data_IF_682127403405
#
_entry.id   IF_682127403405
#
_cell.length_a   1.000
_cell.length_b   1.000
_cell.length_c   1.000
_cell.angle_alpha   90.00
_cell.angle_beta   90.00
_cell.angle_gamma   90.00
#
_symmetry.space_group_name_H-M   'P 1'
#
loop_
_entity.id
_entity.type
_entity.pdbx_description
1 polymer ?
#
# COMPACT_ATOMS: atom_id res chain seq x y z
N UNK A 1 39.41 12.71 -38.09
CA UNK A 1 40.91 12.38 -38.12
C UNK A 1 41.51 14.37 -38.06
N UNK A 2 41.63 14.36 -36.95
CA UNK A 2 42.04 16.22 -36.77
C UNK A 2 43.51 16.06 -36.35
N UNK A 3 44.12 16.56 -37.14
CA UNK A 3 46.02 16.37 -37.04
C UNK A 3 46.25 17.65 -36.49
N UNK A 4 46.07 16.83 -34.91
CA UNK A 4 46.86 17.40 -34.21
C UNK A 4 48.23 17.45 -33.35
N UNK A 5 49.15 17.25 -34.19
CA UNK A 5 50.56 17.68 -34.40
C UNK A 5 50.80 19.21 -33.79
N UNK A 6 51.79 18.70 -32.75
CA UNK A 6 52.50 19.82 -32.22
C UNK A 6 52.66 21.26 -33.21
N UNK A 7 52.12 22.27 -33.21
CA UNK A 7 52.06 23.06 -34.43
C UNK A 7 54.18 23.23 -34.31
N UNK A 8 54.27 22.59 -36.13
CA UNK A 8 55.42 22.56 -36.49
C UNK A 8 57.00 24.30 -35.49
N UNK A 9 55.95 25.29 -35.42
CA UNK A 9 56.16 26.71 -35.07
C UNK A 9 57.46 26.54 -33.57
N UNK A 10 56.39 25.43 -32.38
CA UNK A 10 56.30 25.16 -31.42
C UNK A 10 58.09 24.24 -31.17
N UNK A 11 57.83 23.09 -32.18
CA UNK A 11 58.49 22.26 -31.86
C UNK A 11 60.21 22.93 -32.27
N UNK A 12 60.33 23.86 -33.51
CA UNK A 12 61.12 24.55 -33.73
C UNK A 12 61.78 25.50 -32.89
N UNK A 13 61.03 26.22 -32.21
CA UNK A 13 61.88 27.09 -31.34
C UNK A 13 62.08 26.42 -30.14
N UNK A 14 61.50 25.24 -29.76
CA UNK A 14 62.46 24.18 -28.47
C UNK A 14 63.40 23.65 -28.84
N UNK A 15 63.96 23.34 -30.26
CA UNK A 15 64.85 22.79 -30.60
C UNK A 15 66.17 23.44 -30.58
N UNK A 16 65.74 24.85 -31.19
CA UNK A 16 66.69 26.17 -31.70
C UNK A 16 67.00 26.42 -29.83
N UNK A 17 66.07 26.41 -28.89
CA UNK A 17 66.98 27.08 -27.22
C UNK A 17 67.34 26.16 -26.94
N UNK A 18 66.94 24.73 -27.46
CA UNK A 18 67.67 23.10 -26.62
C UNK A 18 69.58 22.62 -27.63
N UNK A 19 69.59 23.56 -28.87
CA UNK A 19 70.83 24.06 -29.10
C UNK A 19 71.51 24.77 -29.23
N UNK A 20 71.51 25.76 -28.59
CA UNK A 20 72.06 27.24 -28.56
C UNK A 20 73.40 26.65 -28.06
N UNK A 21 73.39 26.12 -26.19
CA UNK A 21 74.03 25.70 -25.46
C UNK A 21 75.72 25.15 -26.45
N UNK A 22 74.72 23.96 -26.61
CA UNK A 22 76.39 22.91 -27.41
C UNK A 22 76.74 23.18 -28.41
N UNK A 23 76.31 24.21 -28.94
CA UNK A 23 76.34 24.96 -30.15
C UNK A 23 77.28 25.67 -30.38
N UNK A 24 76.79 26.56 -28.93
CA UNK A 24 77.66 27.86 -28.61
C UNK A 24 79.44 26.72 -27.77
N UNK A 25 79.44 26.03 -27.30
CA UNK A 25 80.47 25.63 -26.84
C UNK A 25 81.65 24.83 -27.97
N UNK A 26 80.92 24.33 -28.67
CA UNK A 26 81.13 23.44 -30.25
C UNK A 26 82.03 25.62 -30.71
N UNK A 27 81.56 25.95 -30.73
CA UNK A 27 82.01 27.09 -31.44
C UNK A 27 83.08 28.17 -31.20
N UNK A 28 83.26 27.84 -29.40
CA UNK A 28 84.36 28.67 -29.17
C UNK A 28 85.59 27.21 -28.84
N UNK A 29 85.46 25.89 -28.92
CA UNK A 29 86.29 25.08 -29.30
C UNK A 29 86.56 25.09 -30.71
N UNK A 30 85.90 25.51 -31.58
CA UNK A 30 86.77 25.92 -33.12
C UNK A 30 87.33 26.82 -33.05
N UNK A 31 87.34 28.38 -32.27
CA UNK A 31 87.63 29.21 -32.33
C UNK A 31 88.97 29.22 -31.57
N UNK A 32 89.23 28.37 -30.45
CA UNK A 32 90.49 28.13 -29.88
C UNK A 32 91.37 27.24 -30.73
N UNK A 33 90.67 26.79 -31.76
CA UNK A 33 92.11 25.68 -32.55
C UNK A 33 91.59 24.41 -31.81
N UNK A 34 91.34 24.23 -30.94
CA UNK A 34 90.66 22.20 -30.62
C UNK A 34 90.25 21.74 -31.52
N UNK A 35 89.42 22.68 -32.46
CA UNK A 35 88.89 21.50 -33.56
C UNK A 35 89.09 21.83 -34.46
N UNK A 36 89.14 20.13 -35.74
CA UNK A 36 89.05 20.91 -37.15
C UNK A 36 87.40 21.57 -37.32
N UNK A 37 87.14 22.35 -38.63
CA UNK A 37 86.10 22.52 -39.13
C UNK A 37 85.27 21.85 -39.32
N UNK A 38 85.61 20.34 -39.96
CA UNK A 38 85.13 18.96 -40.37
C UNK A 38 84.41 18.56 -38.94
N UNK A 39 85.13 17.90 -38.18
CA UNK A 39 85.03 17.45 -36.66
C UNK A 39 83.63 18.68 -36.45
N UNK A 40 84.17 19.73 -35.91
CA UNK A 40 83.19 20.80 -35.54
C UNK A 40 81.30 20.60 -36.35
N UNK A 41 81.65 20.57 -37.68
CA UNK A 41 80.77 20.45 -38.59
C UNK A 41 79.33 18.67 -38.01
N UNK A 42 80.38 18.05 -38.20
CA UNK A 42 79.92 16.72 -37.82
C UNK A 42 78.89 16.57 -36.79
N UNK A 43 80.37 17.05 -35.59
CA UNK A 43 79.69 17.20 -34.18
C UNK A 43 78.34 18.38 -33.67
N UNK A 44 78.37 19.24 -34.70
CA UNK A 44 77.27 20.17 -34.84
C UNK A 44 75.47 18.97 -35.58
N UNK A 45 76.16 18.86 -36.51
CA UNK A 45 75.51 18.08 -37.15
C UNK A 45 74.77 16.39 -36.26
N UNK A 46 75.42 15.76 -35.67
CA UNK A 46 75.08 14.61 -34.65
C UNK A 46 74.46 15.18 -33.52
N UNK A 47 74.60 16.55 -32.52
CA UNK A 47 74.00 16.96 -31.64
C UNK A 47 72.47 17.58 -31.75
N UNK A 48 72.52 17.92 -33.18
CA UNK A 48 71.39 18.41 -34.05
C UNK A 48 70.52 17.39 -33.42
N UNK A 49 70.64 16.25 -34.56
CA UNK A 49 69.56 15.25 -34.57
C UNK A 49 69.40 14.42 -33.40
N UNK A 50 70.15 14.18 -32.21
CA UNK A 50 70.11 13.27 -31.08
C UNK A 50 68.68 14.40 -30.05
N UNK A 51 69.27 15.96 -30.37
CA UNK A 51 68.94 17.41 -29.88
C UNK A 51 66.82 16.75 -30.53
N UNK A 52 67.07 17.26 -31.57
CA UNK A 52 65.79 17.07 -32.07
C UNK A 52 65.18 15.69 -32.19
N UNK A 53 65.35 14.67 -31.49
CA UNK A 53 64.98 13.37 -31.61
C UNK A 53 63.98 13.12 -29.80
N UNK A 54 65.23 14.14 -28.92
CA UNK A 54 64.90 13.73 -28.01
C UNK A 54 63.67 14.62 -27.44
N UNK A 55 63.73 16.45 -27.82
CA UNK A 55 62.99 17.30 -27.91
C UNK A 55 61.70 16.75 -28.52
N UNK A 56 61.55 16.03 -29.64
CA UNK A 56 59.97 15.89 -30.44
C UNK A 56 59.63 14.57 -29.30
N UNK A 57 60.34 14.01 -28.42
CA UNK A 57 60.07 12.37 -27.73
C UNK A 57 59.29 13.68 -26.32
N UNK A 58 60.05 14.49 -26.07
CA UNK A 58 59.36 15.30 -24.77
C UNK A 58 58.10 15.96 -24.99
N UNK A 59 58.15 16.55 -26.40
CA UNK A 59 57.05 17.09 -26.34
C UNK A 59 55.58 16.34 -27.08
N UNK A 60 55.73 15.25 -27.82
CA UNK A 60 54.77 14.48 -27.96
C UNK A 60 54.66 13.89 -26.18
N UNK A 61 55.27 13.51 -25.44
CA UNK A 61 54.79 12.93 -24.13
C UNK A 61 54.13 13.91 -23.87
N UNK A 62 54.24 15.35 -23.22
CA UNK A 62 53.24 16.69 -23.14
C UNK A 62 51.93 16.96 -23.57
N UNK A 63 52.08 16.36 -25.15
CA UNK A 63 50.57 16.35 -25.93
C UNK A 63 49.74 15.82 -25.09
N UNK A 64 50.69 14.30 -25.09
CA UNK A 64 49.20 13.03 -24.70
C UNK A 64 49.29 13.40 -23.49
N UNK A 65 49.59 14.03 -22.43
CA UNK A 65 49.38 14.34 -21.09
C UNK A 65 48.39 15.23 -21.20
N UNK A 66 48.64 16.31 -22.02
CA UNK A 66 47.32 17.78 -22.18
C UNK A 66 46.00 17.12 -22.75
N UNK A 67 46.31 16.02 -23.44
CA UNK A 67 45.01 15.31 -24.25
C UNK A 67 44.60 14.97 -23.10
N UNK A 68 45.01 13.63 -22.26
CA UNK A 68 44.62 13.02 -21.53
C UNK A 68 43.96 14.27 -19.99
N UNK A 69 44.53 15.15 -20.03
CA UNK A 69 43.82 15.96 -18.78
C UNK A 69 42.28 16.78 -19.49
N UNK A 70 42.84 17.10 -20.58
CA UNK A 70 41.24 17.45 -21.73
C UNK A 70 40.29 16.40 -21.84
N UNK A 71 40.34 15.02 -22.25
CA UNK A 71 39.40 14.23 -21.90
C UNK A 71 38.91 14.13 -20.61
N UNK A 72 39.76 14.13 -19.51
CA UNK A 72 39.22 13.52 -17.97
C UNK A 72 38.08 14.77 -18.03
N UNK A 73 38.59 15.91 -18.39
CA UNK A 73 37.65 17.46 -18.26
C UNK A 73 36.08 16.96 -19.05
N UNK A 74 36.35 16.41 -19.92
CA UNK A 74 34.94 16.15 -20.80
C UNK A 74 34.17 14.83 -20.86
N UNK A 75 34.47 14.35 -19.38
CA UNK A 75 33.65 12.73 -19.12
C UNK A 75 33.92 11.40 -19.75
N UNK A 76 34.87 12.02 -20.73
CA UNK A 76 35.35 10.26 -21.67
C UNK A 76 36.28 9.90 -20.12
N UNK A 77 36.33 8.33 -20.56
CA UNK A 77 37.59 7.61 -19.90
C UNK A 77 38.65 7.59 -20.40
N UNK A 78 39.78 8.46 -20.57
CA UNK A 78 40.86 8.22 -21.28
C UNK A 78 42.08 7.03 -20.59
N UNK A 79 42.59 6.93 -21.72
CA UNK A 79 43.53 5.63 -21.38
C UNK A 79 44.85 6.36 -20.87
N UNK A 80 45.20 5.83 -19.63
CA UNK A 80 46.57 7.16 -19.48
C UNK A 80 47.49 7.18 -20.82
N UNK A 81 48.54 7.87 -20.64
CA UNK A 81 49.66 7.83 -21.58
C UNK A 81 50.16 7.66 -21.41
N UNK A 82 51.36 6.18 -21.75
CA UNK A 82 52.58 5.78 -21.09
C UNK A 82 53.33 7.06 -22.28
N UNK A 83 53.97 8.00 -20.54
CA UNK A 83 54.86 8.49 -21.05
C UNK A 83 56.62 8.09 -20.80
N UNK A 84 57.03 8.53 -21.96
CA UNK A 84 58.31 7.81 -22.20
C UNK A 84 59.68 8.90 -21.92
N UNK A 85 60.30 9.23 -20.87
CA UNK A 85 61.63 9.64 -21.25
C UNK A 85 61.30 10.95 -19.30
N UNK A 86 62.17 10.72 -18.57
CA UNK A 86 62.67 11.83 -17.55
C UNK A 86 62.01 11.62 -15.99
N UNK A 87 62.55 12.36 -15.49
CA UNK A 87 62.10 11.74 -14.13
C UNK A 87 61.21 12.95 -13.46
N UNK A 88 60.99 13.40 -14.13
CA UNK A 88 59.78 14.83 -14.29
C UNK A 88 58.13 14.39 -14.51
N UNK A 89 58.66 13.07 -15.48
CA UNK A 89 57.16 12.37 -16.04
C UNK A 89 56.37 11.62 -15.35
N UNK A 90 57.49 10.81 -14.34
CA UNK A 90 57.44 9.58 -13.07
C UNK A 90 56.53 10.33 -12.40
N UNK A 91 56.89 11.68 -11.56
CA UNK A 91 55.41 12.43 -10.90
C UNK A 91 54.40 13.14 -11.91
N UNK A 92 54.89 13.45 -12.94
CA UNK A 92 53.17 13.51 -13.88
C UNK A 92 52.02 12.52 -13.72
N UNK A 93 52.76 11.33 -14.01
CA UNK A 93 52.39 9.88 -13.88
C UNK A 93 51.11 10.17 -13.03
N UNK A 94 52.00 9.87 -11.81
CA UNK A 94 51.84 9.30 -10.35
C UNK A 94 50.42 10.52 -10.25
N UNK A 95 50.90 11.66 -10.36
CA UNK A 95 49.79 12.79 -9.85
C UNK A 95 48.47 12.56 -10.67
N UNK A 96 48.54 12.67 -11.81
CA UNK A 96 47.36 11.76 -13.32
C UNK A 96 47.31 10.49 -12.92
N UNK A 97 47.76 9.78 -12.16
CA UNK A 97 46.73 8.73 -11.82
C UNK A 97 45.94 8.98 -11.04
N UNK A 98 46.39 9.75 -9.83
CA UNK A 98 46.07 10.01 -8.40
C UNK A 98 44.29 11.20 -8.69
N UNK A 99 44.57 11.80 -9.88
CA UNK A 99 43.90 12.61 -9.82
C UNK A 99 42.57 11.58 -10.44
N UNK A 100 42.95 10.44 -11.50
CA UNK A 100 41.95 9.91 -12.06
C UNK A 100 41.07 8.61 -11.28
N UNK A 101 41.75 8.45 -10.10
CA UNK A 101 41.35 7.52 -9.43
C UNK A 101 40.91 8.30 -8.45
N UNK A 102 40.40 9.53 -7.79
CA UNK A 102 40.07 10.76 -6.72
C UNK A 102 38.76 10.53 -8.04
N UNK A 103 38.55 10.82 -9.05
CA UNK A 103 37.69 11.84 -9.77
C UNK A 103 36.75 9.88 -9.94
N UNK A 104 37.14 9.00 -10.05
CA UNK A 104 36.44 7.91 -10.54
C UNK A 104 35.96 7.10 -9.31
N UNK A 105 36.46 7.72 -7.90
CA UNK A 105 35.79 7.47 -6.64
C UNK A 105 34.59 8.46 -6.46
N UNK A 106 34.84 10.08 -6.58
CA UNK A 106 33.90 10.79 -6.50
C UNK A 106 32.35 10.49 -7.27
N UNK A 107 32.61 9.81 -8.69
CA UNK A 107 32.01 9.78 -9.76
C UNK A 107 30.95 8.85 -9.11
N UNK A 108 31.43 7.77 -8.72
CA UNK A 108 31.45 6.60 -8.38
C UNK A 108 30.03 6.55 -6.79
N UNK A 109 30.99 7.66 -6.33
CA UNK A 109 30.06 8.02 -4.94
C UNK A 109 28.66 8.87 -5.46
N UNK A 110 28.83 9.55 -6.28
CA UNK A 110 27.29 10.30 -6.78
C UNK A 110 26.61 9.42 -7.07
N UNK A 111 27.35 8.63 -8.12
CA UNK A 111 26.26 7.84 -8.72
C UNK A 111 25.26 6.76 -7.68
N UNK A 112 26.10 6.19 -6.43
CA UNK A 112 25.77 5.27 -5.55
C UNK A 112 24.51 6.42 -4.83
N UNK A 113 25.04 7.59 -4.57
CA UNK A 113 24.00 8.03 -3.47
C UNK A 113 23.12 8.52 -4.28
N UNK A 114 22.83 8.89 -5.69
CA UNK A 114 21.98 8.98 -6.78
C UNK A 114 21.04 7.50 -6.84
N UNK A 115 21.68 6.28 -6.84
CA UNK A 115 21.04 4.97 -6.67
C UNK A 115 20.11 4.85 -5.16
N UNK A 116 20.88 5.36 -4.45
CA UNK A 116 20.94 4.74 -2.81
C UNK A 116 19.26 5.61 -2.46
N UNK A 117 19.41 6.66 -2.87
CA UNK A 117 18.42 8.11 -3.00
C UNK A 117 16.88 6.92 -3.89
N UNK A 118 17.27 6.22 -4.90
CA UNK A 118 16.29 6.01 -6.02
C UNK A 118 15.35 4.88 -5.18
N UNK A 119 16.50 4.06 -4.57
CA UNK A 119 16.19 3.14 -3.69
C UNK A 119 15.43 3.18 -2.73
N UNK A 120 15.52 3.96 -2.22
CA UNK A 120 14.54 4.71 -0.98
C UNK A 120 13.05 5.00 -1.70
N UNK A 121 13.51 6.31 -2.50
CA UNK A 121 11.76 6.35 -3.04
C UNK A 121 11.01 5.46 -3.68
N UNK A 122 11.44 4.26 -4.09
CA UNK A 122 11.13 3.20 -4.64
C UNK A 122 10.66 2.13 -3.96
N UNK A 123 10.89 2.42 -2.64
CA UNK A 123 10.93 1.62 -1.28
C UNK A 123 9.99 2.01 -0.69
N UNK A 124 9.15 3.38 -1.09
CA UNK A 124 8.09 3.84 -0.71
C UNK A 124 6.76 2.94 -0.74
N UNK A 125 5.82 2.72 0.51
CA UNK A 125 4.70 2.23 0.01
C UNK A 125 3.54 2.92 -0.77
N UNK A 126 3.69 4.30 -0.97
CA UNK A 126 2.97 5.30 -1.13
C UNK A 126 3.36 5.87 -2.71
N UNK A 127 2.46 6.03 -3.41
CA UNK A 127 2.65 6.39 -4.72
C UNK A 127 2.77 8.39 -4.74
N UNK A 128 4.02 8.41 -5.33
CA UNK A 128 4.40 9.46 -5.51
C UNK A 128 4.87 9.76 -6.51
N UNK A 129 4.56 11.28 -6.87
CA UNK A 129 4.66 11.72 -8.51
C UNK A 129 5.21 12.94 -8.35
N UNK A 130 6.44 13.48 -9.07
CA UNK A 130 7.34 14.73 -9.05
C UNK A 130 6.72 15.23 -10.33
N UNK A 131 6.68 16.54 -10.46
CA UNK A 131 5.58 17.26 -11.44
C UNK A 131 6.94 18.49 -11.78
N UNK A 132 7.00 18.94 -12.95
CA UNK A 132 7.22 20.18 -13.78
C UNK A 132 6.91 21.35 -13.17
N UNK A 133 7.02 22.55 -14.08
CA UNK A 133 6.31 23.83 -13.81
C UNK A 133 4.92 23.82 -14.43
N UNK A 134 5.15 22.50 -15.68
CA UNK A 134 4.12 22.58 -17.00
C UNK A 134 3.01 21.37 -16.61
N UNK A 135 3.29 20.87 -15.32
CA UNK A 135 2.50 19.82 -14.66
C UNK A 135 2.67 18.52 -15.66
N UNK A 136 4.12 18.58 -15.89
CA UNK A 136 3.90 16.81 -17.03
C UNK A 136 5.12 16.53 -15.27
N UNK A 137 4.94 15.07 -15.61
CA UNK A 137 5.65 14.21 -14.83
C UNK A 137 6.43 13.99 -15.32
N UNK A 138 7.55 14.17 -14.17
CA UNK A 138 9.01 14.40 -14.53
C UNK A 138 9.12 12.84 -13.81
N UNK A 139 9.13 12.65 -12.56
CA UNK A 139 9.58 10.86 -11.64
C UNK A 139 8.00 10.39 -11.28
N UNK A 140 8.47 9.18 -11.08
CA UNK A 140 7.45 8.54 -10.08
C UNK A 140 8.30 7.58 -9.39
N UNK A 141 7.56 6.85 -8.29
CA UNK A 141 8.01 5.90 -7.79
C UNK A 141 7.78 4.58 -8.30
N UNK A 142 7.99 3.23 -7.77
CA UNK A 142 7.66 2.24 -8.07
C UNK A 142 5.94 2.20 -7.93
N UNK A 143 5.41 2.27 -6.76
CA UNK A 143 4.40 2.21 -6.43
C UNK A 143 3.37 3.50 -7.33
N UNK A 144 3.54 4.28 -7.38
CA UNK A 144 3.02 5.41 -8.23
C UNK A 144 3.04 4.60 -9.88
N UNK A 145 3.93 4.21 -10.10
CA UNK A 145 4.49 3.41 -11.80
C UNK A 145 3.26 2.24 -11.92
N UNK A 146 2.92 1.57 -10.90
CA UNK A 146 2.09 0.25 -10.72
C UNK A 146 0.44 0.68 -10.67
N UNK A 147 0.21 1.93 -9.37
CA UNK A 147 -1.22 2.43 -9.39
C UNK A 147 -1.61 3.02 -10.83
N UNK A 148 -0.60 3.80 -11.52
CA UNK A 148 -1.14 4.26 -12.20
C UNK A 148 -1.53 3.63 -14.43
N UNK A 149 -0.87 2.48 -13.96
CA UNK A 149 -0.58 1.55 -15.13
C UNK A 149 0.75 2.37 -16.14
N UNK A 150 1.88 2.88 -15.66
CA UNK A 150 2.94 3.75 -16.78
C UNK A 150 3.91 3.37 -16.03
N UNK A 151 4.95 2.20 -16.01
CA UNK A 151 6.52 2.55 -15.48
C UNK A 151 6.98 3.42 -16.73
N UNK A 152 7.29 4.46 -16.19
CA UNK A 152 8.48 5.77 -16.84
C UNK A 152 8.10 6.22 -18.08
N UNK A 153 6.97 6.36 -17.86
CA UNK A 153 6.34 7.77 -18.87
C UNK A 153 6.88 9.35 -18.38
N UNK A 154 7.98 9.64 -18.23
CA UNK A 154 8.40 11.22 -17.83
C UNK A 154 8.04 11.86 -19.18
N UNK A 155 7.16 13.23 -18.97
CA UNK A 155 6.50 14.20 -19.75
C UNK A 155 5.38 14.00 -20.40
N UNK A 156 4.86 13.23 -19.66
CA UNK A 156 3.11 13.11 -19.56
C UNK A 156 2.55 14.24 -18.79
N UNK A 157 1.33 14.86 -19.42
CA UNK A 157 0.65 16.17 -18.39
C UNK A 157 -0.01 15.08 -17.48
N UNK A 158 0.04 15.48 -15.92
CA UNK A 158 -0.78 14.56 -14.91
C UNK A 158 -1.98 14.71 -15.08
N UNK A 159 -2.93 15.01 -16.00
CA UNK A 159 -4.60 15.13 -16.72
C UNK A 159 -4.73 14.11 -16.86
N UNK A 160 -3.93 12.93 -17.90
CA UNK A 160 -3.54 12.02 -18.69
C UNK A 160 -3.75 10.94 -17.41
N UNK A 161 -3.64 11.09 -16.57
CA UNK A 161 -3.50 9.64 -15.39
C UNK A 161 -4.54 10.14 -14.55
N UNK A 162 -4.02 11.00 -13.96
CA UNK A 162 -5.14 11.95 -12.94
C UNK A 162 -6.21 12.95 -13.50
N UNK A 163 -7.09 12.46 -13.10
CA UNK A 163 -8.39 13.18 -13.92
C UNK A 163 -9.30 14.41 -12.73
N UNK A 164 -9.19 13.99 -11.88
CA UNK A 164 -9.75 14.46 -10.65
C UNK A 164 -9.94 15.96 -10.68
N UNK A 165 -10.49 16.84 -11.32
CA UNK A 165 -11.31 18.04 -11.54
C UNK A 165 -10.21 19.34 -9.72
N UNK A 166 -10.57 18.30 -8.72
CA UNK A 166 -10.18 18.81 -7.22
C UNK A 166 -8.26 18.78 -7.47
N UNK A 167 -8.28 17.98 -7.58
CA UNK A 167 -6.56 17.75 -7.91
C UNK A 167 -6.03 18.51 -8.56
N UNK A 168 -6.30 18.90 -10.01
CA UNK A 168 -6.04 19.08 -11.22
C UNK A 168 -5.86 21.40 -10.64
N UNK A 169 -6.88 21.16 -10.30
CA UNK A 169 -7.14 22.69 -9.79
C UNK A 169 -6.55 23.13 -8.15
N UNK A 170 -6.24 22.04 -7.33
CA UNK A 170 -4.50 21.98 -6.60
C UNK A 170 -3.68 22.02 -6.88
N UNK A 171 -3.43 21.45 -8.02
CA UNK A 171 -1.57 21.18 -8.65
C UNK A 171 -1.69 22.87 -8.99
N UNK A 172 -2.49 23.14 -10.50
CA UNK A 172 -2.53 24.41 -10.77
C UNK A 172 -2.16 25.74 -9.84
N UNK A 173 -3.13 25.60 -8.84
CA UNK A 173 -2.60 26.68 -7.71
C UNK A 173 -1.77 26.99 -6.77
N UNK A 174 -1.06 25.75 -6.63
CA UNK A 174 0.11 25.46 -6.36
C UNK A 174 1.52 25.67 -7.07
N UNK A 175 1.30 25.67 -8.49
CA UNK A 175 2.17 25.93 -9.34
C UNK A 175 2.00 27.14 -9.76
N UNK A 176 1.24 27.97 -9.38
CA UNK A 176 0.91 29.67 -10.05
C UNK A 176 1.85 30.10 -9.64
N UNK A 177 2.95 31.44 -10.45
CA UNK A 177 3.41 32.10 -9.63
C UNK A 177 2.54 33.68 -9.50
N UNK A 178 2.32 34.46 -9.20
CA UNK A 178 2.27 36.05 -8.60
C UNK A 178 2.93 36.59 -9.59
N UNK A 179 2.17 38.02 -10.08
CA UNK A 179 2.98 38.93 -10.71
C UNK A 179 4.36 39.01 -10.18
N UNK A 180 4.62 38.75 -9.36
CA UNK A 180 5.98 39.34 -8.59
C UNK A 180 7.06 38.39 -8.74
N UNK A 181 6.80 37.06 -9.00
CA UNK A 181 7.80 36.14 -9.28
C UNK A 181 8.03 35.19 -8.00
N UNK A 182 6.88 35.25 -6.97
CA UNK A 182 6.67 34.97 -5.81
C UNK A 182 5.55 33.94 -5.94
N UNK A 183 5.30 32.77 -5.53
CA UNK A 183 4.06 31.81 -5.42
C UNK A 183 3.04 32.52 -4.59
N UNK A 184 1.97 32.78 -5.16
CA UNK A 184 1.03 33.39 -4.42
C UNK A 184 0.22 32.67 -3.17
N UNK A 185 0.61 31.17 -3.67
CA UNK A 185 0.02 30.71 -2.42
C UNK A 185 0.76 29.51 -1.18
N UNK A 186 0.15 28.78 -0.36
CA UNK A 186 0.33 27.68 0.17
C UNK A 186 1.66 26.80 0.16
N UNK A 187 2.38 26.17 0.63
CA UNK A 187 3.59 25.50 -0.19
C UNK A 187 2.98 24.21 -0.24
N UNK A 188 2.03 23.71 0.37
CA UNK A 188 1.77 22.41 0.70
C UNK A 188 -0.49 22.49 0.33
N UNK A 189 -1.04 21.37 0.20
CA UNK A 189 -2.02 21.24 -0.24
C UNK A 189 -2.91 20.05 0.10
N UNK A 190 -3.84 19.74 0.57
CA UNK A 190 -4.89 18.06 0.84
C UNK A 190 -5.84 17.76 0.03
N UNK A 191 -6.19 17.12 -0.94
CA UNK A 191 -7.23 16.83 -1.82
C UNK A 191 -7.77 15.06 -1.54
N UNK A 192 -8.86 15.15 -1.15
CA UNK A 192 -9.75 13.76 -1.00
C UNK A 192 -9.82 13.50 -2.37
N UNK A 193 -10.00 12.52 -2.89
CA UNK A 193 -9.70 11.90 -4.38
C UNK A 193 -10.46 10.23 -4.22
N UNK A 194 -11.34 10.18 -5.41
CA UNK A 194 -11.77 8.65 -5.67
C UNK A 194 -10.72 8.57 -6.77
N UNK A 195 -10.46 7.44 -6.70
CA UNK A 195 -9.38 6.68 -8.09
C UNK A 195 -10.81 5.37 -8.53
N UNK A 196 -11.34 5.83 -9.83
CA UNK A 196 -11.90 4.81 -10.43
C UNK A 196 -11.66 3.73 -11.00
N UNK A 197 -12.10 2.69 -10.62
CA UNK A 197 -11.49 1.19 -11.03
C UNK A 197 -12.22 0.10 -10.23
N UNK A 198 -11.72 -1.00 -10.75
CA UNK A 198 -12.31 -1.99 -9.61
C UNK A 198 -11.17 -2.66 -9.07
N UNK A 199 -10.91 -2.60 -7.70
CA UNK A 199 -11.81 -2.07 -6.82
C UNK A 199 -11.82 -0.20 -6.65
N UNK A 200 -12.69 0.67 -6.83
CA UNK A 200 -12.73 1.72 -5.94
C UNK A 200 -11.90 2.65 -5.05
N UNK A 201 -10.97 2.77 -4.84
CA UNK A 201 -9.66 3.49 -3.98
C UNK A 201 -9.99 4.80 -3.60
N UNK A 202 -10.53 4.95 -2.01
CA UNK A 202 -10.31 6.18 -1.24
C UNK A 202 -8.81 6.58 -1.05
N UNK A 203 -8.68 7.71 -2.07
CA UNK A 203 -7.06 8.40 -1.52
C UNK A 203 -6.78 9.98 -1.16
N UNK A 204 -6.18 9.80 -0.26
CA UNK A 204 -5.47 11.91 -0.06
C UNK A 204 -4.52 11.77 -1.18
N UNK A 205 -4.74 13.21 -1.48
CA UNK A 205 -3.33 13.64 -2.74
C UNK A 205 -2.77 14.63 -1.40
N UNK A 206 -1.35 14.55 -0.85
CA UNK A 206 -0.62 15.84 -0.63
C UNK A 206 0.02 15.77 -1.01
N UNK A 207 -0.16 16.96 -1.87
CA UNK A 207 0.58 18.46 -2.72
C UNK A 207 1.77 18.74 -2.19
N UNK A 208 2.90 18.97 -2.67
CA UNK A 208 4.01 19.96 -1.78
C UNK A 208 4.65 20.70 -2.62
N UNK A 209 5.09 21.80 -3.06
CA UNK A 209 5.81 22.39 -3.57
C UNK A 209 7.02 22.21 -3.01
N UNK A 210 7.99 22.18 -4.26
CA UNK A 210 10.11 22.35 -3.12
C UNK A 210 10.24 23.54 -3.45
N UNK A 211 11.08 23.66 -2.44
CA UNK A 211 11.63 24.94 -2.22
C UNK A 211 12.30 25.42 -3.45
N UNK A 212 13.39 24.75 -4.00
CA UNK A 212 13.71 25.17 -5.45
C UNK A 212 13.38 23.87 -6.39
N UNK A 213 13.37 24.11 -7.18
CA UNK A 213 13.21 23.23 -8.41
C UNK A 213 14.81 22.56 -8.02
N UNK A 214 14.21 21.31 -8.45
CA UNK A 214 15.39 19.67 -8.09
C UNK A 214 16.66 19.90 -9.18
N UNK A 215 17.22 18.80 -9.56
CA UNK A 215 18.14 18.96 -10.68
C UNK A 215 17.70 18.51 -11.78
N UNK A 216 16.54 17.66 -11.87
CA UNK A 216 15.71 17.07 -12.84
C UNK A 216 14.34 17.77 -13.09
N UNK A 217 14.20 19.32 -12.68
CA UNK A 217 13.22 20.16 -13.03
C UNK A 217 12.08 19.91 -12.15
N UNK A 218 11.60 18.62 -11.42
CA UNK A 218 10.68 18.72 -10.16
C UNK A 218 10.32 19.97 -9.73
N UNK A 219 9.51 20.49 -9.17
CA UNK A 219 8.92 21.85 -8.67
C UNK A 219 7.67 21.34 -7.34
N UNK A 220 7.28 19.83 -7.85
CA UNK A 220 5.78 19.56 -7.13
C UNK A 220 5.75 18.27 -7.10
N UNK A 221 5.81 17.89 -5.56
CA UNK A 221 5.65 16.33 -4.97
C UNK A 221 4.53 16.55 -4.95
N UNK A 222 4.01 15.17 -5.30
CA UNK A 222 2.04 14.70 -4.93
C UNK A 222 2.38 13.03 -4.35
N UNK A 223 1.97 13.08 -2.82
CA UNK A 223 2.12 11.86 -2.62
C UNK A 223 0.35 11.15 -2.41
N UNK A 224 0.37 10.20 -2.79
CA UNK A 224 -1.00 8.97 -2.64
C UNK A 224 -0.74 8.39 -1.62
N UNK A 225 -1.87 8.86 -0.70
CA UNK A 225 -2.37 8.16 0.37
C UNK A 225 -3.39 6.92 0.39
N UNK A 226 -3.29 5.33 0.56
CA UNK A 226 -4.79 4.85 0.26
C UNK A 226 -5.49 5.15 1.81
N UNK A 227 -6.63 5.41 1.57
CA UNK A 227 -7.12 5.93 2.90
C UNK A 227 -8.42 4.54 2.97
N UNK A 228 -8.69 4.04 1.76
CA UNK A 228 -10.11 2.74 1.73
C UNK A 228 -10.35 2.45 2.95
N UNK A 229 -9.76 1.69 3.24
CA UNK A 229 -9.90 0.85 4.36
C UNK A 229 -10.48 1.98 5.68
N UNK A 230 -9.59 2.73 5.89
CA UNK A 230 -10.14 3.84 7.23
C UNK A 230 -11.23 4.32 6.84
N UNK A 231 -11.68 4.86 5.82
CA UNK A 231 -13.12 5.46 5.07
C UNK A 231 -14.12 4.71 5.45
N UNK A 232 -13.93 3.00 4.55
CA UNK A 232 -14.57 2.29 5.08
C UNK A 232 -14.74 1.68 6.28
N UNK A 233 -14.12 1.69 7.02
CA UNK A 233 -14.15 1.48 8.60
C UNK A 233 -14.88 2.58 8.86
N UNK A 234 -14.97 3.65 8.82
CA UNK A 234 -15.62 4.74 9.13
C UNK A 234 -16.83 5.03 8.60
N UNK A 235 -16.78 4.61 7.55
CA UNK A 235 -18.21 4.94 7.03
C UNK A 235 -19.52 3.81 7.49
N UNK A 236 -18.99 2.65 7.92
CA UNK A 236 -19.47 1.27 8.62
C UNK A 236 -20.21 1.64 9.88
N UNK A 237 -19.24 2.36 10.30
CA UNK A 237 -19.28 3.04 11.80
C UNK A 237 -20.59 3.72 12.06
N UNK A 238 -20.59 4.82 10.83
CA UNK A 238 -21.48 5.52 10.87
C UNK A 238 -23.11 5.36 10.50
N UNK A 239 -22.81 4.46 9.39
CA UNK A 239 -24.39 3.83 9.43
C UNK A 239 -24.38 2.62 10.36
N UNK A 240 -23.90 1.95 10.89
CA UNK A 240 -23.92 0.99 12.32
C UNK A 240 -24.98 2.50 13.22
N UNK A 241 -24.21 3.63 13.49
CA UNK A 241 -25.60 4.21 14.63
C UNK A 241 -26.25 4.70 14.11
N UNK A 242 -26.25 5.25 12.80
CA UNK A 242 -27.86 5.77 12.08
C UNK A 242 -28.52 4.50 11.77
N UNK A 243 -28.05 3.07 11.97
CA UNK A 243 -29.07 2.16 11.99
C UNK A 243 -29.95 1.83 12.95
N UNK A 244 -28.98 1.74 14.40
CA UNK A 244 -29.28 1.53 15.62
C UNK A 244 -29.91 2.40 15.97
N UNK A 245 -30.15 3.81 15.65
CA UNK A 245 -30.37 4.86 16.03
C UNK A 245 -32.36 5.11 15.34
N UNK A 246 -32.14 4.42 14.14
CA UNK A 246 -33.68 4.01 13.60
C UNK A 246 -34.25 3.29 13.97
N UNK A 247 -33.69 1.72 14.07
CA UNK A 247 -34.13 0.53 14.71
C UNK A 247 -34.98 0.84 15.94
N UNK A 248 -34.30 1.57 17.20
CA UNK A 248 -34.53 2.34 18.33
C UNK A 248 -35.78 3.00 18.39
N UNK A 249 -36.10 4.14 17.46
CA UNK A 249 -36.69 5.15 17.62
C UNK A 249 -38.18 4.14 16.99
N UNK A 250 -38.33 3.53 15.74
CA UNK A 250 -39.28 3.51 15.60
C UNK A 250 -40.03 2.65 16.73
N UNK A 251 -39.83 1.33 17.71
CA UNK A 251 -40.40 0.96 19.04
C UNK A 251 -40.95 2.27 19.88
N UNK A 252 -39.94 3.25 20.17
CA UNK A 252 -40.27 4.38 21.07
C UNK A 252 -41.49 4.93 20.53
N UNK A 253 -41.43 5.18 19.34
CA UNK A 253 -42.66 6.49 18.92
C UNK A 253 -43.75 5.53 18.61
N UNK A 254 -43.99 3.94 18.49
CA UNK A 254 -45.41 2.94 18.67
C UNK A 254 -45.41 2.85 20.22
N UNK A 255 -44.59 2.62 21.37
CA UNK A 255 -44.87 2.89 22.55
C UNK A 255 -45.43 3.92 23.23
N UNK A 256 -45.24 5.14 22.65
CA UNK A 256 -45.55 6.56 23.12
C UNK A 256 -47.00 6.54 22.40
N UNK A 257 -47.24 6.57 20.95
CA UNK A 257 -48.78 6.15 20.57
C UNK A 257 -49.85 5.27 21.24
N UNK A 258 -49.40 4.26 21.77
CA UNK A 258 -50.24 2.92 22.65
C UNK A 258 -50.16 3.60 23.80
N UNK A 259 -49.64 4.46 24.63
CA UNK A 259 -49.65 4.99 26.17
C UNK A 259 -50.50 5.73 25.79
N UNK A 260 -50.48 7.25 24.66
CA UNK A 260 -52.03 8.01 24.24
C UNK A 260 -52.95 7.54 24.30
N UNK A 261 -52.97 6.41 22.87
CA UNK A 261 -54.08 5.94 23.32
C UNK A 261 -54.44 5.45 24.26
N UNK A 262 -54.00 4.69 24.91
CA UNK A 262 -54.69 4.25 26.16
C UNK A 262 -55.02 5.27 27.86
N UNK A 263 -54.63 5.96 27.81
CA UNK A 263 -54.81 7.39 28.15
C UNK A 263 -56.20 8.34 27.86
N UNK A 264 -56.23 8.03 26.22
CA UNK A 264 -57.68 8.71 26.12
C UNK A 264 -58.57 7.67 25.12
N UNK A 265 -58.96 7.52 23.94
CA UNK A 265 -60.08 6.68 23.53
C UNK A 265 -60.09 5.22 23.70
N UNK A 266 -59.31 4.37 24.14
CA UNK A 266 -59.15 3.24 25.03
C UNK A 266 -59.14 2.87 26.37
N UNK A 267 -59.35 3.88 26.85
CA UNK A 267 -59.28 4.22 28.51
C UNK A 267 -59.82 3.14 28.64
N UNK A 268 -61.47 3.68 28.67
CA UNK A 268 -62.39 2.32 29.42
C UNK A 268 -62.65 0.77 28.27
N UNK A 269 -61.86 1.09 27.40
CA UNK A 269 -61.99 -0.28 26.92
C UNK A 269 -60.93 -1.54 27.19
N UNK A 270 -61.10 -2.65 27.71
CA UNK A 270 -60.89 -3.63 28.72
C UNK A 270 -60.04 -4.23 27.96
N UNK A 271 -60.24 -4.96 26.50
CA UNK A 271 -60.20 -5.65 25.47
C UNK A 271 -58.83 -4.95 24.81
N UNK A 272 -59.37 -3.51 24.65
CA UNK A 272 -57.99 -2.70 23.48
C UNK A 272 -56.68 -2.47 24.42
N UNK A 273 -57.33 -2.67 25.99
CA UNK A 273 -55.88 -2.22 26.77
C UNK A 273 -55.33 -3.47 26.73
N UNK A 274 -55.89 -4.73 26.77
CA UNK A 274 -54.86 -5.83 27.00
C UNK A 274 -54.10 -6.02 26.10
N UNK A 275 -55.11 -5.93 24.78
CA UNK A 275 -53.91 -6.27 23.54
C UNK A 275 -52.74 -5.29 23.34
N UNK A 276 -53.21 -4.17 23.76
CA UNK A 276 -52.21 -2.50 23.49
C UNK A 276 -50.82 -2.88 25.00
N UNK A 277 -51.13 -3.09 25.70
CA UNK A 277 -50.23 -3.85 26.93
C UNK A 277 -49.32 -4.84 26.11
N UNK A 278 -49.72 -6.04 25.30
CA UNK A 278 -49.24 -6.65 24.98
C UNK A 278 -48.86 -6.86 24.12
N UNK A 279 -48.61 -5.80 22.84
CA UNK A 279 -47.84 -5.14 21.97
C UNK A 279 -46.55 -4.22 22.45
N UNK A 280 -47.32 -4.07 23.66
CA UNK A 280 -45.62 -2.66 24.01
C UNK A 280 -44.98 -3.66 25.09
N UNK A 281 -45.81 -4.94 25.50
CA UNK A 281 -44.14 -5.92 26.28
C UNK A 281 -43.29 -5.87 24.93
N UNK A 282 -43.79 -6.53 24.03
CA UNK A 282 -43.39 -7.11 23.00
C UNK A 282 -42.23 -6.41 22.11
N UNK A 283 -42.82 -5.22 22.49
CA UNK A 283 -41.77 -3.90 21.55
C UNK A 283 -40.65 -3.30 22.60
N UNK A 284 -41.06 -3.37 23.82
CA UNK A 284 -39.89 -3.64 25.06
C UNK A 284 -39.09 -4.76 24.75
N UNK A 285 -39.67 -6.16 24.80
CA UNK A 285 -38.62 -7.15 24.47
C UNK A 285 -38.18 -7.40 23.50
N UNK A 286 -38.47 -6.41 22.30
CA UNK A 286 -37.57 -5.86 21.41
C UNK A 286 -35.77 -5.04 21.29
N UNK A 287 -36.61 -4.38 21.60
CA UNK A 287 -35.57 -3.11 22.27
C UNK A 287 -34.70 -3.59 22.99
N UNK A 288 -35.12 -4.17 24.15
CA UNK A 288 -34.02 -5.00 25.14
C UNK A 288 -33.27 -6.24 24.58
N UNK A 289 -33.75 -6.95 23.23
CA UNK A 289 -32.53 -8.21 22.29
C UNK A 289 -31.74 -6.85 21.80
N UNK A 290 -32.33 -5.71 21.18
CA UNK A 290 -31.61 -4.90 20.59
C UNK A 290 -30.57 -4.61 21.19
N UNK A 291 -30.27 -3.92 22.20
CA UNK A 291 -29.69 -3.02 22.88
C UNK A 291 -28.62 -4.44 23.55
N UNK A 292 -29.08 -5.60 23.71
CA UNK A 292 -28.66 -6.84 24.48
C UNK A 292 -26.80 -7.21 23.18
N UNK A 293 -27.61 -7.16 21.88
CA UNK A 293 -27.17 -7.18 20.80
C UNK A 293 -26.01 -6.28 20.63
N UNK A 294 -26.64 -5.09 20.56
CA UNK A 294 -25.35 -3.89 20.30
C UNK A 294 -24.22 -3.77 21.16
N UNK A 295 -24.33 -4.02 22.39
CA UNK A 295 -23.46 -4.34 23.54
C UNK A 295 -22.65 -5.47 23.53
N UNK A 296 -23.17 -6.56 22.94
CA UNK A 296 -22.65 -7.90 22.68
C UNK A 296 -21.52 -7.64 21.50
N UNK A 297 -21.98 -6.74 20.52
CA UNK A 297 -21.20 -6.58 18.94
C UNK A 297 -20.01 -5.64 19.46
N UNK A 298 -20.39 -4.30 20.01
CA UNK A 298 -19.36 -3.52 20.77
C UNK A 298 -18.12 -4.33 21.50
N UNK A 299 -18.72 -4.84 22.22
CA UNK A 299 -17.68 -6.14 23.25
C UNK A 299 -16.52 -6.78 22.54
N UNK A 300 -17.35 -7.31 21.29
CA UNK A 300 -16.53 -8.46 20.56
C UNK A 300 -15.71 -7.65 19.45
N UNK A 301 -15.98 -6.22 18.81
CA UNK A 301 -15.35 -5.68 18.33
C UNK A 301 -14.12 -5.03 18.69
N UNK A 302 -14.00 -4.76 20.15
CA UNK A 302 -12.78 -4.70 21.16
C UNK A 302 -11.63 -5.39 21.49
N UNK A 303 -12.33 -6.64 21.60
CA UNK A 303 -11.76 -7.89 21.44
C UNK A 303 -11.22 -8.23 20.46
N UNK A 304 -11.41 -8.07 19.12
CA UNK A 304 -11.13 -8.98 18.23
C UNK A 304 -9.69 -9.43 18.02
N UNK A 305 -8.22 -8.89 18.58
CA UNK A 305 -7.26 -8.99 18.37
C UNK A 305 -7.01 -10.19 19.36
N UNK A 306 -8.01 -10.37 20.51
CA UNK A 306 -7.68 -11.15 21.72
C UNK A 306 -8.18 -12.71 21.10
N UNK A 307 -7.33 -13.78 20.91
CA UNK A 307 -7.68 -14.70 20.57
C UNK A 307 -8.51 -15.92 21.78
N UNK A 308 -9.14 -16.65 22.00
CA UNK A 308 -9.63 -17.49 22.33
C UNK A 308 -8.15 -18.79 22.77
N UNK A 309 -8.29 -19.13 23.47
CA UNK A 309 -7.39 -20.38 23.65
C UNK A 309 -7.74 -21.55 24.06
N UNK A 310 -8.97 -21.30 25.30
CA UNK A 310 -9.58 -22.87 25.32
C UNK A 310 -10.10 -23.42 24.76
N UNK A 311 -9.91 -25.16 24.94
CA UNK A 311 -10.70 -26.24 24.41
C UNK A 311 -12.06 -26.58 24.69
N UNK A 312 -13.17 -26.24 24.08
CA UNK A 312 -14.45 -26.08 24.46
C UNK A 312 -15.09 -27.38 23.81
N UNK A 313 -16.24 -28.26 25.09
CA UNK A 313 -16.85 -29.37 24.11
C UNK A 313 -18.20 -29.07 23.66
N UNK A 314 -17.69 -28.71 22.19
CA UNK A 314 -19.05 -28.45 21.11
C UNK A 314 -20.44 -29.09 21.38
N UNK A 315 -20.47 -30.41 21.77
CA UNK A 315 -21.39 -31.52 22.45
C UNK A 315 -21.96 -30.76 23.69
N UNK A 316 -21.28 -30.60 24.24
CA UNK A 316 -21.73 -29.23 25.64
C UNK A 316 -22.39 -28.05 25.39
N UNK A 317 -21.74 -27.58 24.19
CA UNK A 317 -22.19 -26.20 23.49
C UNK A 317 -23.81 -26.28 23.21
N UNK A 318 -23.59 -27.64 22.19
CA UNK A 318 -24.95 -27.75 21.13
C UNK A 318 -25.90 -27.70 22.23
N UNK A 319 -25.84 -29.04 23.05
CA UNK A 319 -26.92 -29.23 24.27
C UNK A 319 -27.65 -28.28 25.05
N UNK A 320 -27.20 -27.57 25.54
CA UNK A 320 -27.45 -25.95 26.17
C UNK A 320 -28.01 -25.13 24.92
N UNK A 321 -27.22 -24.68 24.49
CA UNK A 321 -28.42 -24.48 22.56
C UNK A 321 -29.90 -25.07 22.71
N UNK A 322 -29.30 -26.09 22.68
CA UNK A 322 -31.28 -26.89 22.53
C UNK A 322 -31.91 -26.74 23.47
N UNK A 323 -31.85 -26.87 24.90
CA UNK A 323 -32.27 -26.85 25.90
C UNK A 323 -33.48 -25.23 26.18
N UNK A 324 -32.30 -24.46 25.81
CA UNK A 324 -33.12 -22.71 25.46
C UNK A 324 -33.84 -22.55 24.69
N UNK A 325 -33.73 -23.66 23.38
CA UNK A 325 -34.43 -23.55 22.15
C UNK A 325 -35.67 -24.51 22.20
N UNK A 326 -35.92 -25.31 23.11
CA UNK A 326 -36.90 -25.85 23.14
C UNK A 326 -38.21 -25.71 23.21
N UNK A 327 -38.46 -25.01 23.55
CA UNK A 327 -39.61 -24.37 23.82
C UNK A 327 -40.11 -23.99 22.81
N UNK A 328 -39.22 -23.14 21.90
CA UNK A 328 -39.42 -21.95 20.92
C UNK A 328 -39.50 -22.79 19.44
N UNK A 329 -38.93 -23.90 19.74
CA UNK A 329 -39.12 -25.06 18.58
C UNK A 329 -40.71 -26.10 18.59
N UNK A 330 -41.17 -26.07 19.91
CA UNK A 330 -42.09 -26.59 20.28
C UNK A 330 -43.96 -25.78 19.77
N UNK A 331 -43.32 -24.09 20.38
CA UNK A 331 -44.58 -23.43 19.87
C UNK A 331 -44.21 -22.89 18.29
N UNK A 332 -43.85 -23.53 17.12
CA UNK A 332 -43.32 -23.36 16.39
C UNK A 332 -43.48 -24.67 15.31
N UNK A 333 -44.08 -25.65 15.98
CA UNK A 333 -43.81 -26.59 15.03
C UNK A 333 -42.55 -27.70 14.82
N UNK A 334 -41.64 -27.11 15.10
CA UNK A 334 -40.55 -27.23 14.26
C UNK A 334 -39.38 -28.53 15.13
N UNK A 335 -38.98 -29.38 14.54
CA UNK A 335 -38.46 -30.37 15.32
C UNK A 335 -36.84 -29.61 15.23
N UNK A 336 -35.98 -30.49 16.05
CA UNK A 336 -34.62 -29.71 16.08
C UNK A 336 -34.17 -31.43 15.75
N UNK A 337 -33.28 -31.91 14.97
CA UNK A 337 -32.33 -32.90 15.04
C UNK A 337 -31.15 -32.57 14.94
N UNK A 338 -30.58 -33.43 16.40
CA UNK A 338 -28.90 -33.17 16.27
C UNK A 338 -27.94 -34.65 15.77
N UNK A 339 -26.94 -34.68 14.69
CA UNK A 339 -26.19 -35.75 14.30
C UNK A 339 -24.73 -35.18 14.82
N UNK A 340 -24.28 -35.60 15.66
CA UNK A 340 -22.59 -35.64 16.07
C UNK A 340 -22.05 -36.99 16.07
N UNK A 341 -20.67 -36.17 15.52
CA UNK A 341 -19.56 -37.85 15.49
C UNK A 341 -19.77 -37.98 16.70
N UNK A 342 -18.92 -39.42 16.63
CA UNK A 342 -19.16 -39.90 18.51
C UNK A 342 -17.15 -39.25 18.66
N UNK A 343 -16.12 -39.04 17.70
CA UNK A 343 -15.00 -38.55 17.80
C UNK A 343 -14.76 -37.80 17.66
N UNK A 344 -15.75 -36.39 18.37
CA UNK A 344 -15.96 -34.92 17.68
C UNK A 344 -14.71 -34.12 18.55
N UNK A 345 -13.49 -34.01 17.49
CA UNK A 345 -12.58 -33.16 18.70
C UNK A 345 -13.38 -31.49 19.21
N UNK A 346 -12.57 -31.45 20.36
CA UNK A 346 -12.64 -29.94 21.41
C UNK A 346 -12.31 -28.92 19.96
N UNK A 347 -13.20 -27.68 20.12
CA UNK A 347 -12.65 -26.65 19.02
C UNK A 347 -11.86 -25.94 20.34
N UNK A 348 -11.14 -25.04 19.28
CA UNK A 348 -10.29 -23.83 20.59
C UNK A 348 -11.30 -22.49 20.41
N UNK A 349 -11.90 -22.08 21.41
CA UNK A 349 -12.79 -21.17 21.59
C UNK A 349 -12.77 -20.84 22.92
N UNK A 350 -14.29 -19.61 23.07
CA UNK A 350 -14.80 -19.04 24.12
C UNK A 350 -16.57 -19.97 24.26
N UNK A 351 -16.36 -20.66 25.11
CA UNK A 351 -17.47 -21.26 25.54
C UNK A 351 -18.83 -20.64 25.29
N UNK A 352 -18.86 -19.02 25.80
CA UNK A 352 -20.33 -18.67 26.17
C UNK A 352 -20.53 -18.03 24.74
N UNK A 353 -19.27 -17.27 23.87
CA UNK A 353 -19.21 -16.61 22.84
C UNK A 353 -19.78 -18.15 21.51
N UNK A 354 -19.38 -19.29 21.64
CA UNK A 354 -20.00 -20.22 20.85
C UNK A 354 -21.57 -20.64 21.38
N UNK A 355 -22.21 -20.65 22.32
CA UNK A 355 -23.16 -20.26 22.42
C UNK A 355 -23.56 -19.55 21.97
N UNK A 356 -23.13 -18.28 21.79
CA UNK A 356 -24.42 -17.36 21.51
C UNK A 356 -23.92 -17.53 19.62
N UNK A 357 -23.18 -17.82 19.39
CA UNK A 357 -23.03 -17.98 17.70
C UNK A 357 -23.67 -19.50 17.26
N UNK A 358 -23.98 -20.55 17.74
CA UNK A 358 -25.33 -21.77 17.64
C UNK A 358 -26.47 -21.20 17.85
N UNK A 359 -26.34 -20.61 18.92
CA UNK A 359 -27.93 -19.73 19.38
C UNK A 359 -28.27 -19.04 18.45
N UNK A 360 -27.81 -18.03 17.66
CA UNK A 360 -28.09 -17.55 16.90
C UNK A 360 -28.08 -18.28 15.49
N UNK A 361 -27.56 -18.87 14.92
CA UNK A 361 -27.82 -19.87 13.57
C UNK A 361 -29.01 -20.46 14.07
N UNK A 362 -29.00 -21.38 15.21
CA UNK A 362 -29.96 -22.19 15.45
C UNK A 362 -32.01 -21.53 15.57
N UNK A 363 -31.83 -20.19 16.14
CA UNK A 363 -32.75 -19.78 15.94
C UNK A 363 -33.18 -19.10 15.18
N UNK A 364 -32.30 -18.51 13.87
CA UNK A 364 -32.20 -17.99 12.63
C UNK A 364 -33.61 -19.08 11.92
N UNK A 365 -32.44 -20.69 11.98
CA UNK A 365 -33.25 -21.14 11.28
C UNK A 365 -34.52 -21.89 12.02
N UNK A 366 -35.00 -21.97 12.69
CA UNK A 366 -36.49 -21.93 13.67
C UNK A 366 -37.28 -21.11 13.21
N UNK A 367 -36.77 -20.00 13.10
CA UNK A 367 -37.67 -18.44 12.41
C UNK A 367 -38.15 -18.90 11.07
N UNK A 368 -37.16 -19.09 10.29
CA UNK A 368 -37.54 -19.40 8.75
C UNK A 368 -37.91 -20.50 8.16
N UNK A 369 -37.51 -22.16 9.15
CA UNK A 369 -38.27 -23.25 8.78
C UNK A 369 -39.40 -23.45 8.64
N UNK A 370 -40.17 -24.16 7.56
CA UNK A 370 -42.02 -24.51 7.97
C UNK A 370 -42.60 -25.33 8.77
N UNK A 371 -43.67 -25.02 9.11
CA UNK A 371 -43.79 -25.23 10.34
C UNK A 371 -43.92 -27.64 9.68
N UNK A 372 -43.67 -28.14 10.92
CA UNK A 372 -44.19 -29.68 10.40
C UNK A 372 -42.42 -30.21 9.68
N UNK A 373 -41.98 -28.93 9.67
CA UNK A 373 -39.99 -29.85 9.08
C UNK A 373 -39.33 -29.74 10.47
N UNK A 374 -37.97 -30.15 10.08
CA UNK A 374 -36.72 -30.12 11.33
C UNK A 374 -35.68 -29.75 11.29
N UNK A 375 -35.15 -28.60 11.79
CA UNK A 375 -33.88 -27.97 11.84
C UNK A 375 -32.84 -29.16 12.22
N UNK A 376 -31.96 -29.36 11.54
CA UNK A 376 -31.02 -30.43 11.51
C UNK A 376 -29.24 -29.73 11.67
N UNK A 377 -28.64 -30.16 13.14
CA UNK A 377 -27.37 -29.84 13.58
C UNK A 377 -26.73 -31.14 13.30
N UNK A 378 -25.30 -30.47 12.10
CA UNK A 378 -24.73 -31.54 12.32
C UNK A 378 -22.96 -31.37 12.72
N UNK A 379 -22.47 -32.12 12.71
CA UNK A 379 -21.16 -31.30 13.94
C UNK A 379 -20.48 -32.51 13.81
N UNK A 380 -19.49 -32.47 12.77
CA UNK A 380 -17.96 -33.36 12.03
C UNK A 380 -16.63 -32.79 12.30
N UNK A 381 -15.78 -34.08 12.01
CA UNK A 381 -14.44 -33.66 11.78
C UNK A 381 -14.45 -32.58 10.73
N UNK A 382 -13.11 -31.65 10.21
CA UNK A 382 -13.25 -31.25 9.12
C UNK A 382 -11.71 -31.17 8.71
N UNK A 383 -11.31 -32.10 8.05
CA UNK A 383 -9.86 -32.46 8.08
C UNK A 383 -8.92 -33.01 8.95
N UNK A 384 -7.71 -32.53 9.29
CA UNK A 384 -6.81 -33.05 10.79
C UNK A 384 -7.18 -32.25 11.61
N UNK A 385 -7.12 -30.79 11.28
CA UNK A 385 -6.96 -29.49 12.51
C UNK A 385 -8.73 -28.70 12.73
N UNK A 386 -9.36 -29.30 12.28
CA UNK A 386 -10.27 -28.77 11.99
C UNK A 386 -11.99 -28.84 12.68
N UNK A 387 -12.73 -28.58 13.46
CA UNK A 387 -14.03 -29.47 13.19
C UNK A 387 -15.35 -28.32 12.82
N UNK A 388 -16.15 -28.86 12.20
CA UNK A 388 -17.45 -28.32 11.42
C UNK A 388 -18.84 -28.76 12.25
N UNK A 389 -19.54 -27.52 12.22
CA UNK A 389 -20.47 -27.63 12.93
C UNK A 389 -21.99 -26.97 11.46
N UNK A 390 -22.56 -27.72 10.99
CA UNK A 390 -23.64 -27.05 10.08
C UNK A 390 -25.06 -27.31 10.49
N UNK A 391 -25.94 -25.95 10.98
CA UNK A 391 -27.22 -25.75 10.98
C UNK A 391 -28.13 -26.13 9.36
N UNK A 392 -28.37 -26.47 9.23
CA UNK A 392 -29.91 -26.70 8.10
C UNK A 392 -31.05 -26.19 8.49
N UNK A 393 -31.62 -25.83 8.03
CA UNK A 393 -33.31 -25.50 8.01
C UNK A 393 -34.18 -25.95 6.49
N UNK A 394 -35.23 -26.06 6.32
CA UNK A 394 -36.04 -26.49 5.47
C UNK A 394 -37.17 -25.71 5.31
N UNK A 395 -36.62 -24.12 4.70
CA UNK A 395 -37.18 -22.88 5.02
C UNK A 395 -37.53 -22.56 3.79
N UNK A 396 -37.90 -21.35 3.14
CA UNK A 396 -37.79 -20.68 1.72
C UNK A 396 -36.99 -21.02 1.46
N UNK A 397 -35.69 -20.68 1.63
CA UNK A 397 -34.02 -20.56 1.19
C UNK A 397 -34.01 -18.91 0.85
N UNK A 398 -33.34 -18.52 0.41
CA UNK A 398 -32.28 -17.04 0.22
C UNK A 398 -31.67 -16.81 -1.25
N UNK A 399 -32.10 -16.03 -2.00
CA UNK A 399 -31.09 -15.92 -3.17
C UNK A 399 -30.31 -15.33 -3.29
N UNK A 400 -29.37 -16.09 -4.32
CA UNK A 400 -27.84 -16.20 -3.95
C UNK A 400 -27.67 -14.34 -4.36
N UNK A 401 -28.39 -13.61 -4.86
CA UNK A 401 -28.31 -12.06 -4.78
C UNK A 401 -27.85 -11.16 -3.29
N UNK A 402 -28.16 -12.16 -2.20
CA UNK A 402 -28.35 -11.70 -1.04
C UNK A 402 -27.49 -12.36 -0.13
N UNK A 403 -26.74 -13.20 -0.11
CA UNK A 403 -25.90 -14.18 0.32
C UNK A 403 -24.73 -13.56 0.81
N UNK A 404 -23.68 -12.88 0.11
CA UNK A 404 -22.93 -12.02 0.59
C UNK A 404 -22.94 -10.96 1.64
N UNK A 405 -24.37 -10.40 1.45
CA UNK A 405 -24.35 -9.32 2.29
C UNK A 405 -25.43 -10.09 3.55
N UNK A 406 -25.51 -11.23 4.02
CA UNK A 406 -26.21 -11.67 5.20
C UNK A 406 -25.92 -11.57 6.51
N UNK A 407 -24.39 -11.22 6.50
CA UNK A 407 -23.50 -11.03 7.74
C UNK A 407 -23.31 -9.65 7.91
N UNK A 408 -23.74 -8.71 6.71
CA UNK A 408 -23.30 -6.75 7.12
C UNK A 408 -24.62 -6.44 8.15
N UNK A 409 -24.18 -5.45 9.19
CA UNK A 409 -25.06 -4.88 10.15
C UNK A 409 -26.00 -5.02 9.79
N UNK A 410 -27.32 -5.05 10.50
CA UNK A 410 -29.12 -4.62 10.48
C UNK A 410 -29.11 -5.19 8.90
N UNK A 411 -28.52 -5.79 8.16
CA UNK A 411 -29.07 -6.51 6.61
C UNK A 411 -30.45 -7.30 6.70
N UNK A 412 -31.04 -7.47 5.65
CA UNK A 412 -32.38 -8.00 6.01
C UNK A 412 -33.02 -8.51 4.37
N UNK A 413 -33.33 -9.68 4.33
CA UNK A 413 -33.45 -9.76 2.72
C UNK A 413 -34.70 -9.61 2.64
N UNK A 414 -35.97 -9.38 3.75
CA UNK A 414 -36.83 -9.16 4.17
C UNK A 414 -37.38 -8.55 5.37
N UNK A 415 -37.35 -7.18 5.36
CA UNK A 415 -37.64 -6.49 6.72
C UNK A 415 -38.84 -6.38 7.08
N UNK A 416 -40.11 -6.49 6.40
CA UNK A 416 -41.52 -6.63 7.21
C UNK A 416 -41.52 -7.75 7.59
N UNK A 417 -41.63 -9.32 7.09
CA UNK A 417 -41.80 -10.47 7.76
C UNK A 417 -40.30 -10.63 8.48
N UNK A 418 -39.19 -9.98 8.56
CA UNK A 418 -37.63 -9.84 9.59
C UNK A 418 -38.49 -9.29 10.74
N UNK A 419 -39.33 -8.29 10.58
CA UNK A 419 -39.52 -7.51 11.76
C UNK A 419 -41.05 -8.72 12.77
N UNK A 420 -42.03 -8.62 11.96
CA UNK A 420 -42.89 -9.54 12.80
C UNK A 420 -42.11 -10.74 13.58
N UNK A 421 -41.44 -11.52 13.00
CA UNK A 421 -40.54 -12.80 13.45
C UNK A 421 -39.62 -12.04 14.58
N UNK A 422 -39.52 -11.08 15.24
CA UNK A 422 -38.20 -10.38 16.20
C UNK A 422 -37.26 -10.49 15.69
N UNK A 423 -36.62 -10.51 14.65
CA UNK A 423 -35.35 -10.38 14.16
C UNK A 423 -34.71 -8.48 13.97
N UNK A 424 -33.55 -8.79 14.90
CA UNK A 424 -32.82 -7.26 14.81
C UNK A 424 -31.71 -6.88 13.93
N UNK A 425 -31.93 -8.03 13.05
CA UNK A 425 -30.59 -8.05 11.77
C UNK A 425 -29.11 -7.99 11.81
N UNK A 426 -28.66 -8.19 13.75
CA UNK A 426 -27.41 -8.02 14.17
C UNK A 426 -27.02 -9.50 14.23
N UNK A 427 -27.83 -10.09 14.49
CA UNK A 427 -27.48 -12.33 14.49
C UNK A 427 -26.05 -12.51 14.15
N UNK A 428 -26.41 -12.57 12.35
CA UNK A 428 -25.03 -13.32 11.49
C UNK A 428 -24.48 -12.65 11.80
N UNK A 429 -24.47 -11.03 12.39
CA UNK A 429 -23.18 -10.30 11.97
C UNK A 429 -22.23 -10.21 13.14
N UNK A 430 -22.86 -10.46 14.32
CA UNK A 430 -22.33 -11.19 15.54
C UNK A 430 -21.53 -12.58 15.13
N UNK A 431 -22.40 -13.64 14.66
CA UNK A 431 -22.25 -14.65 14.34
C UNK A 431 -20.09 -14.42 13.84
N UNK A 432 -20.47 -14.10 12.64
CA UNK A 432 -19.09 -13.19 11.68
C UNK A 432 -18.06 -13.01 12.84
N UNK A 433 -18.03 -12.26 13.32
CA UNK A 433 -17.41 -11.58 14.27
C UNK A 433 -16.80 -12.23 15.19
N UNK A 434 -17.56 -13.21 16.15
CA UNK A 434 -17.41 -13.99 16.78
C UNK A 434 -16.47 -15.53 16.22
N UNK A 435 -17.07 -15.75 14.80
CA UNK A 435 -16.16 -17.05 14.07
C UNK A 435 -15.12 -16.35 13.55
N UNK A 436 -14.70 -15.25 13.08
CA UNK A 436 -13.57 -14.81 12.68
C UNK A 436 -12.46 -14.55 13.67
N UNK A 437 -13.12 -13.89 15.33
CA UNK A 437 -11.96 -13.89 16.12
C UNK A 437 -11.96 -15.46 16.58
N UNK A 438 -12.78 -16.48 16.39
CA UNK A 438 -12.37 -17.61 16.53
C UNK A 438 -11.04 -18.42 15.76
N UNK A 439 -10.31 -17.95 14.43
CA UNK A 439 -10.41 -18.05 12.90
C UNK A 439 -10.67 -19.62 12.36
N UNK A 440 -11.98 -18.85 12.52
CA UNK A 440 -13.08 -20.27 12.25
C UNK A 440 -13.70 -19.39 10.72
N UNK A 441 -14.41 -20.21 9.99
CA UNK A 441 -15.07 -19.38 8.87
C UNK A 441 -16.36 -20.18 8.73
N UNK A 442 -17.15 -18.91 8.90
CA UNK A 442 -18.94 -19.52 8.15
C UNK A 442 -19.28 -19.68 6.64
N UNK A 443 -19.33 -20.61 6.37
CA UNK A 443 -19.95 -21.27 4.96
C UNK A 443 -21.47 -20.86 4.91
N UNK A 444 -22.05 -20.08 4.02
CA UNK A 444 -23.92 -20.12 3.84
C UNK A 444 -23.79 -20.83 2.47
N UNK A 445 -25.09 -21.72 2.31
CA UNK A 445 -25.61 -22.25 1.26
C UNK A 445 -26.87 -22.28 1.57
N UNK A 446 -27.45 -21.79 0.16
CA UNK A 446 -29.26 -21.72 0.51
C UNK A 446 -29.56 -21.46 -1.07
N UNK A 447 -30.65 -22.07 -1.30
CA UNK A 447 -31.43 -22.14 -3.01
C UNK A 447 -32.87 -22.11 -2.66
N UNK A 448 -33.56 -20.84 -3.00
CA UNK A 448 -35.05 -20.76 -2.92
C UNK A 448 -36.03 -21.98 -3.38
N UNK A 449 -36.70 -22.32 -2.18
CA UNK A 449 -37.73 -23.52 -1.85
C UNK A 449 -37.18 -24.35 -1.44
N UNK A 450 -35.63 -24.44 -1.35
CA UNK A 450 -34.71 -25.96 -0.27
C UNK A 450 -34.00 -25.63 1.09
N UNK A 451 -34.11 -24.43 1.33
CA UNK A 451 -33.57 -23.73 2.46
C UNK A 451 -32.42 -23.14 2.69
N UNK A 452 -31.83 -23.29 4.03
CA UNK A 452 -30.46 -22.85 4.12
C UNK A 452 -29.68 -23.84 4.54
N UNK A 453 -28.37 -23.66 4.74
CA UNK A 453 -27.27 -24.74 5.32
C UNK A 453 -26.43 -23.19 6.23
N UNK A 454 -26.18 -23.23 6.90
CA UNK A 454 -24.79 -22.47 7.92
C UNK A 454 -24.00 -23.20 8.20
N UNK A 455 -22.61 -23.23 7.67
CA UNK A 455 -21.74 -24.21 8.41
C UNK A 455 -20.23 -23.05 8.85
N UNK A 456 -20.20 -23.37 10.50
CA UNK A 456 -19.24 -23.08 11.05
C UNK A 456 -18.25 -23.69 11.20
N UNK A 457 -17.27 -23.18 10.87
CA UNK A 457 -16.06 -24.38 10.79
C UNK A 457 -14.51 -23.70 11.73
N UNK A 458 -14.48 -24.53 12.72
CA UNK A 458 -13.85 -23.84 14.07
C UNK A 458 -12.25 -24.70 13.85
N UNK A 459 -11.21 -24.42 14.20
CA UNK A 459 -9.87 -24.61 14.74
C UNK A 459 -9.79 -26.08 15.46
N UNK A 460 -9.31 -27.03 15.41
CA UNK A 460 -9.29 -27.83 16.95
C UNK A 460 -8.59 -28.10 17.49
N UNK A 461 -8.68 -28.89 18.85
CA UNK A 461 -7.70 -28.43 19.84
C UNK A 461 -7.19 -29.92 19.78
N UNK A 462 -5.60 -29.90 20.02
CA UNK A 462 -4.96 -31.34 20.35
C UNK A 462 -5.09 -31.84 21.38
N UNK A 463 -5.45 -31.01 22.23
CA UNK A 463 -5.87 -31.44 24.12
C UNK A 463 -7.02 -32.25 24.05
N UNK A 464 -6.66 -33.37 24.28
CA UNK A 464 -7.89 -34.27 24.40
C UNK A 464 -8.32 -34.48 25.77
#
# INVERSE_FOLDING_TARGET
MADNGIPLRRTLVANAVALTPPWGALAILYGVGELSGRATLIAMAGIAVVTMLLVQRYLNSLASFARFVGELSDERQPVMPRLSFAPATEELATAAATLSTGWRRQRASIDNLAASAQTIVDGLPDPLVCLDRQRRIVRTNLAAALLLGSPGGAERDVSTVLRQPQLLAAIDALLETGADGNFARPDQSVVDLVLDGPPELDMVAHLRRLPRAAADGSLALIVLHDTTALRRAERMRADFVANASHELKTPIAGLAGFIETLRGPAREDAAARERFLGIMAEQADRMRRLVDDLLMLSRIEQHEHARPAAAVDLGRVLRSVLDLLQLKASSRKVGIKIDMAPDLPRAVGDHDELIIVFQNLIDNALKYARPETSVRVEARRSGKDRVAVAVRDEGDGIPAAHLPRLTERFYRVDTARSRQLGGTGLGLAIVKHVVNRHRGRLDIQSEPGKGSTFTVTLPASDIA
#
